data_IF_462856941304
#
_entry.id   IF_462856941304
#
_cell.length_a   1.000
_cell.length_b   1.000
_cell.length_c   1.000
_cell.angle_alpha   90.00
_cell.angle_beta   90.00
_cell.angle_gamma   90.00
#
_symmetry.space_group_name_H-M   'P 1'
#
loop_
_entity.id
_entity.type
_entity.pdbx_description
1 polymer ?
#
# COMPACT_ATOMS: atom_id res chain seq x y z
N UNK A 1 -13.55 -24.91 24.46
CA UNK A 1 -13.27 -25.40 23.09
C UNK A 1 -13.56 -23.95 21.88
N UNK A 2 -12.09 -24.07 21.15
CA UNK A 2 -12.30 -22.50 20.59
C UNK A 2 -12.67 -22.91 19.26
N UNK A 3 -14.15 -22.81 18.91
CA UNK A 3 -14.79 -22.95 17.68
C UNK A 3 -14.27 -22.22 16.83
N UNK A 4 -13.09 -22.21 16.25
CA UNK A 4 -12.77 -21.51 14.53
C UNK A 4 -13.80 -21.62 14.08
N UNK A 5 -14.52 -20.11 13.72
CA UNK A 5 -15.56 -19.99 12.59
C UNK A 5 -15.42 -20.64 11.19
N UNK A 6 -15.93 -21.53 10.65
CA UNK A 6 -15.46 -22.49 9.09
C UNK A 6 -14.72 -21.37 8.32
N UNK A 7 -14.66 -20.29 8.23
CA UNK A 7 -14.41 -19.29 7.21
C UNK A 7 -12.88 -18.41 7.96
N UNK A 8 -12.64 -19.10 8.72
CA UNK A 8 -11.16 -18.35 9.18
C UNK A 8 -10.30 -19.42 8.46
N UNK A 9 -9.94 -19.39 7.35
CA UNK A 9 -8.91 -20.15 6.81
C UNK A 9 -8.15 -19.13 5.83
N UNK A 10 -6.81 -20.05 6.03
CA UNK A 10 -5.73 -18.88 5.13
C UNK A 10 -6.01 -18.61 3.77
N UNK A 11 -6.87 -19.40 3.57
CA UNK A 11 -7.18 -19.44 1.66
C UNK A 11 -8.25 -18.26 2.06
N UNK A 12 -9.52 -18.15 2.67
CA UNK A 12 -10.59 -16.95 3.01
C UNK A 12 -9.39 -15.44 3.28
N UNK A 13 -8.61 -15.76 3.91
CA UNK A 13 -7.68 -14.48 4.36
C UNK A 13 -7.45 -13.92 3.21
N UNK A 14 -6.14 -14.57 2.04
CA UNK A 14 -5.80 -14.38 0.84
C UNK A 14 -7.06 -14.23 0.12
N UNK A 15 -7.96 -14.70 0.18
CA UNK A 15 -9.15 -14.15 -1.15
C UNK A 15 -9.74 -12.83 -0.74
N UNK A 16 -9.79 -12.34 0.77
CA UNK A 16 -9.83 -10.90 1.64
C UNK A 16 -8.96 -9.71 0.62
N UNK A 17 -7.82 -10.35 1.14
CA UNK A 17 -7.02 -9.33 0.89
C UNK A 17 -6.44 -9.02 -1.21
N UNK A 18 -7.23 -9.75 -1.06
CA UNK A 18 -6.93 -10.00 -3.01
C UNK A 18 -7.71 -8.83 -3.29
N UNK A 19 -9.26 -8.63 -2.69
CA UNK A 19 -9.92 -7.77 -3.26
C UNK A 19 -9.35 -6.34 -2.88
N UNK A 20 -8.74 -6.49 -1.77
CA UNK A 20 -8.66 -4.86 -1.24
C UNK A 20 -7.42 -4.25 -2.00
N UNK A 21 -6.33 -4.69 -3.04
CA UNK A 21 -5.18 -4.05 -3.22
C UNK A 21 -5.91 -3.41 -4.75
N UNK A 22 -6.37 -4.26 -5.38
CA UNK A 22 -7.38 -3.47 -6.72
C UNK A 22 -7.82 -2.22 -6.53
N UNK A 23 -8.83 -1.92 -5.37
CA UNK A 23 -9.43 -1.22 -4.84
C UNK A 23 -8.46 -0.16 -4.70
N UNK A 24 -7.48 -0.11 -3.79
CA UNK A 24 -6.75 1.14 -3.68
C UNK A 24 -6.18 1.27 -4.67
N UNK A 25 -5.47 0.28 -5.66
CA UNK A 25 -4.83 1.21 -7.05
C UNK A 25 -6.01 1.90 -8.22
N UNK A 26 -7.22 1.39 -8.05
CA UNK A 26 -8.26 2.44 -8.37
C UNK A 26 -8.45 3.69 -8.18
N UNK A 27 -8.54 3.46 -6.70
CA UNK A 27 -8.59 5.22 -5.87
C UNK A 27 -7.18 5.76 -6.27
N UNK A 28 -6.31 5.21 -5.64
CA UNK A 28 -4.79 5.78 -6.60
C UNK A 28 -5.02 6.20 -8.12
N UNK A 29 -4.65 5.88 -9.24
CA UNK A 29 -5.20 5.92 -10.19
C UNK A 29 -6.08 6.96 -10.44
N UNK A 30 -7.38 7.53 -9.91
CA UNK A 30 -8.15 8.17 -10.34
C UNK A 30 -7.66 9.63 -9.43
N UNK A 31 -6.60 9.33 -8.24
CA UNK A 31 -6.40 10.61 -7.63
C UNK A 31 -5.06 10.92 -8.58
N UNK A 32 -4.65 10.09 -8.98
CA UNK A 32 -3.05 10.80 -10.30
C UNK A 32 -3.81 11.58 -11.25
N UNK A 33 -4.76 10.97 -11.90
CA UNK A 33 -5.49 11.52 -12.85
C UNK A 33 -6.10 12.68 -13.03
N UNK A 34 -6.54 12.85 -11.86
CA UNK A 34 -7.23 13.99 -12.13
C UNK A 34 -7.35 14.80 -10.99
N UNK A 35 -7.21 14.14 -9.24
CA UNK A 35 -6.73 14.82 -8.24
C UNK A 35 -5.86 16.03 -7.93
N UNK A 36 -4.81 15.11 -8.07
CA UNK A 36 -3.51 16.08 -8.23
C UNK A 36 -2.98 17.10 -8.99
N UNK A 37 -3.97 16.93 -10.43
CA UNK A 37 -4.50 18.10 -11.45
C UNK A 37 -5.54 19.02 -11.04
N UNK A 38 -6.45 18.84 -10.59
CA UNK A 38 -7.23 19.96 -10.34
C UNK A 38 -7.16 20.22 -8.82
N UNK A 39 -6.47 20.02 -8.13
CA UNK A 39 -6.75 20.21 -7.03
C UNK A 39 -5.69 20.42 -6.11
N UNK A 40 -4.22 20.02 -6.64
CA UNK A 40 -2.99 20.43 -6.33
C UNK A 40 -2.27 21.10 -7.26
N UNK A 41 -2.46 21.34 -8.54
CA UNK A 41 -2.16 22.26 -9.56
C UNK A 41 -0.66 21.32 -9.71
N UNK A 42 -0.86 20.09 -9.67
CA UNK A 42 0.40 19.40 -10.29
C UNK A 42 1.13 19.64 -11.64
N UNK A 43 2.51 20.00 -12.13
CA UNK A 43 3.00 19.69 -13.88
C UNK A 43 3.17 18.38 -13.96
N UNK A 44 3.99 18.26 -15.12
CA UNK A 44 4.59 17.47 -15.62
C UNK A 44 5.53 16.90 -14.80
N UNK A 45 6.47 17.95 -14.11
CA UNK A 45 7.67 17.43 -12.98
C UNK A 45 7.56 17.44 -11.62
N UNK A 46 6.02 17.27 -11.33
CA UNK A 46 5.93 17.30 -10.26
C UNK A 46 5.04 15.18 -10.07
N UNK A 47 4.66 15.32 -11.29
CA UNK A 47 3.95 13.63 -11.55
C UNK A 47 5.31 12.93 -11.40
N UNK A 48 6.33 13.60 -12.29
CA UNK A 48 7.15 12.76 -12.32
C UNK A 48 8.58 12.21 -10.92
N UNK A 49 8.38 13.42 -9.96
CA UNK A 49 8.84 13.61 -9.05
C UNK A 49 7.86 11.99 -7.90
N UNK A 50 6.54 12.01 -7.83
CA UNK A 50 5.80 11.84 -7.26
C UNK A 50 5.75 10.31 -7.96
N UNK A 51 6.05 9.84 -9.24
CA UNK A 51 6.62 8.55 -9.47
C UNK A 51 7.89 7.84 -9.16
N UNK A 52 8.34 8.79 -8.90
CA UNK A 52 10.04 8.38 -8.30
C UNK A 52 9.95 8.11 -6.65
N UNK A 53 9.12 9.56 -6.05
CA UNK A 53 9.42 8.59 -4.76
C UNK A 53 8.42 7.33 -4.63
N UNK A 54 7.41 6.87 -5.46
CA UNK A 54 6.76 5.94 -5.66
C UNK A 54 7.58 4.60 -5.70
N UNK A 55 8.55 5.06 -6.34
CA UNK A 55 9.64 3.67 -6.52
C UNK A 55 10.53 3.22 -5.58
N UNK A 56 10.89 4.53 -4.83
CA UNK A 56 12.16 4.23 -3.98
C UNK A 56 11.77 3.02 -2.63
N UNK A 57 9.86 2.74 -2.60
CA UNK A 57 9.87 1.89 -1.21
C UNK A 57 10.21 0.21 -2.13
N UNK A 58 9.55 0.53 -3.49
CA UNK A 58 10.39 -0.87 -3.78
C UNK A 58 11.41 -1.49 -4.74
N UNK A 59 12.65 -0.59 -4.80
CA UNK A 59 13.82 -0.78 -4.24
C UNK A 59 14.64 -1.24 -3.17
N UNK A 60 13.57 -0.55 -1.81
CA UNK A 60 13.86 -1.18 -0.48
C UNK A 60 13.06 -2.28 0.08
N UNK A 61 12.35 -2.84 -0.90
CA UNK A 61 11.42 -4.07 -0.62
C UNK A 61 12.12 -4.96 0.47
N UNK A 62 13.52 -5.49 0.06
CA UNK A 62 14.23 -6.30 0.67
C UNK A 62 14.29 -6.10 2.21
N UNK A 63 14.42 -4.94 2.46
CA UNK A 63 14.35 -4.28 3.88
C UNK A 63 12.78 -5.34 5.08
N UNK A 64 12.09 -5.62 3.98
CA UNK A 64 11.20 -6.25 4.46
C UNK A 64 11.36 -7.78 5.61
N UNK A 65 12.40 -8.51 5.50
CA UNK A 65 13.70 -9.32 6.13
C UNK A 65 13.86 -8.81 7.33
N UNK A 66 14.18 -7.91 7.28
CA UNK A 66 15.39 -6.93 8.73
C UNK A 66 13.96 -7.04 9.59
N UNK A 67 12.62 -6.81 8.92
CA UNK A 67 11.60 -6.24 9.92
C UNK A 67 10.66 -7.11 10.24
N UNK A 68 10.82 -8.79 9.76
CA UNK A 68 10.63 -10.01 10.06
C UNK A 68 11.48 -10.44 11.00
N UNK A 69 12.49 -9.72 11.29
CA UNK A 69 13.32 -10.08 12.74
C UNK A 69 12.02 -9.78 13.87
N UNK A 70 11.67 -8.98 14.06
CA UNK A 70 11.06 -8.12 15.16
C UNK A 70 9.51 -8.46 15.39
N UNK A 71 8.76 -8.74 14.08
CA UNK A 71 7.21 -8.89 13.72
C UNK A 71 7.21 -10.10 12.96
N UNK A 72 5.73 -10.48 13.64
CA UNK A 72 5.45 -12.28 12.53
C UNK A 72 4.66 -11.62 11.27
N UNK A 73 5.03 -12.65 10.30
CA UNK A 73 4.40 -12.41 8.84
C UNK A 73 3.26 -11.65 8.77
N UNK A 74 2.37 -12.67 9.00
CA UNK A 74 0.80 -12.25 9.25
C UNK A 74 0.78 -11.11 9.44
N UNK A 75 1.09 -10.49 10.68
CA UNK A 75 0.87 -9.37 11.24
C UNK A 75 1.74 -8.12 10.24
N UNK A 76 2.66 -8.54 10.03
CA UNK A 76 3.28 -7.75 9.14
C UNK A 76 2.51 -7.48 8.11
N UNK A 77 1.98 -8.31 7.48
CA UNK A 77 1.42 -8.61 5.98
C UNK A 77 -0.25 -7.20 6.42
N UNK A 78 -0.87 -7.68 7.55
CA UNK A 78 -1.93 -6.37 7.76
C UNK A 78 -1.62 -5.32 7.94
N UNK A 79 -0.53 -4.54 8.63
CA UNK A 79 0.35 -4.02 9.05
C UNK A 79 0.53 -2.62 7.59
N UNK A 80 1.33 -3.74 6.58
CA UNK A 80 1.26 -3.13 5.33
C UNK A 80 -0.11 -2.86 4.15
N UNK A 81 -1.09 -3.70 4.48
CA UNK A 81 -2.30 -3.50 3.83
C UNK A 81 -2.43 -2.25 4.16
N UNK A 82 -2.46 -2.32 5.80
CA UNK A 82 -3.20 -0.65 6.70
C UNK A 82 -2.31 0.28 6.07
N UNK A 83 -1.02 0.45 5.87
CA UNK A 83 -0.27 1.29 5.15
C UNK A 83 -0.75 1.88 3.58
N UNK A 84 -0.83 0.35 2.54
CA UNK A 84 -1.68 1.08 1.29
C UNK A 84 -3.11 1.65 1.46
N UNK A 85 -3.99 0.62 2.29
CA UNK A 85 -5.35 1.30 1.99
C UNK A 85 -5.57 2.70 3.01
N UNK A 86 -4.90 2.52 4.11
CA UNK A 86 -4.83 4.63 4.71
C UNK A 86 -3.80 5.34 4.02
N UNK A 87 -2.75 5.64 3.38
CA UNK A 87 -2.34 6.13 2.66
C UNK A 87 -2.75 6.40 1.15
N UNK A 88 -3.59 5.66 0.79
CA UNK A 88 -4.57 5.69 -0.10
C UNK A 88 -5.38 6.55 -0.27
N UNK A 89 -6.32 6.15 1.22
CA UNK A 89 -7.37 7.07 1.87
C UNK A 89 -7.49 8.19 1.86
N UNK A 90 -6.21 8.84 2.71
CA UNK A 90 -5.98 9.87 3.28
C UNK A 90 -5.17 11.58 2.14
N UNK A 91 -5.28 10.49 1.08
CA UNK A 91 -4.34 11.26 -0.07
C UNK A 91 -5.36 12.45 -0.72
N UNK A 92 -6.44 11.98 -0.43
CA UNK A 92 -7.48 13.27 -0.80
C UNK A 92 -7.57 14.42 0.10
N UNK A 93 -7.21 14.24 1.28
CA UNK A 93 -6.53 16.01 2.39
C UNK A 93 -5.63 16.60 1.95
N UNK A 94 -4.49 16.43 1.36
CA UNK A 94 -3.28 16.73 1.49
C UNK A 94 -3.27 17.37 -0.03
N UNK A 95 -3.81 17.83 -0.74
CA UNK A 95 -3.36 19.00 -2.25
C UNK A 95 -2.29 19.59 -2.24
N UNK A 96 -1.21 19.19 -2.07
CA UNK A 96 -0.39 20.01 -1.63
C UNK A 96 0.97 18.69 -2.55
N UNK A 97 2.30 19.10 -3.24
CA UNK A 97 3.60 18.28 -3.39
C UNK A 97 3.53 17.42 -2.07
N UNK A 98 4.11 18.10 -1.40
CA UNK A 98 4.86 17.26 -0.45
C UNK A 98 3.81 16.24 0.49
N UNK A 99 2.37 17.01 0.88
CA UNK A 99 1.43 16.07 1.18
C UNK A 99 1.08 14.58 0.15
N UNK A 100 1.25 14.75 -0.97
CA UNK A 100 1.48 13.82 -1.84
C UNK A 100 2.42 12.79 -1.69
N UNK A 101 3.66 13.32 -1.86
CA UNK A 101 4.60 12.76 -1.87
C UNK A 101 4.77 11.93 -0.42
N UNK A 102 4.39 12.03 0.34
CA UNK A 102 4.44 11.69 2.00
C UNK A 102 3.40 10.59 2.04
N UNK A 103 2.00 10.95 1.19
CA UNK A 103 0.84 9.86 1.31
C UNK A 103 1.25 8.67 0.04
N UNK A 104 2.09 8.60 -0.89
CA UNK A 104 2.43 8.55 -2.33
C UNK A 104 3.53 7.29 -1.47
N UNK A 105 4.56 7.85 -0.57
CA UNK A 105 5.40 6.73 -0.05
C UNK A 105 5.15 6.08 0.96
N UNK A 106 4.10 6.63 2.41
CA UNK A 106 3.12 5.34 3.06
C UNK A 106 2.66 4.14 2.13
N UNK A 107 1.52 4.85 1.23
CA UNK A 107 0.85 3.73 0.45
C UNK A 107 1.87 2.92 -0.75
N UNK A 108 3.27 2.88 -1.29
CA UNK A 108 3.93 2.00 -1.74
C UNK A 108 4.59 1.52 -0.89
N UNK A 109 5.15 1.72 0.41
CA UNK A 109 5.60 0.85 1.66
C UNK A 109 4.56 0.16 1.75
N UNK A 110 3.31 0.63 1.82
CA UNK A 110 2.31 -0.43 1.73
C UNK A 110 2.47 -1.62 1.18
N UNK A 111 2.19 -1.13 -0.12
CA UNK A 111 2.03 -2.03 -1.39
C UNK A 111 3.68 -3.37 -1.44
N UNK A 112 4.50 -2.45 -1.49
CA UNK A 112 5.69 -3.64 -1.58
C UNK A 112 6.06 -4.14 -0.54
N UNK A 113 6.05 -4.13 0.55
CA UNK A 113 6.05 -4.96 1.54
C UNK A 113 4.84 -5.83 1.84
N UNK A 114 3.59 -5.52 1.40
CA UNK A 114 2.36 -6.39 1.25
C UNK A 114 2.77 -7.38 0.14
N UNK A 115 3.33 -7.25 -0.66
CA UNK A 115 3.30 -8.07 -1.93
C UNK A 115 4.52 -8.98 -1.54
N UNK A 116 5.96 -8.50 -1.14
CA UNK A 116 6.83 -9.42 -0.29
C UNK A 116 6.39 -10.72 0.53
N UNK A 117 5.51 -10.52 1.34
CA UNK A 117 4.77 -11.45 2.48
C UNK A 117 3.98 -11.93 1.61
N UNK A 118 3.24 -11.49 0.78
CA UNK A 118 1.77 -12.53 -0.28
C UNK A 118 2.57 -13.62 -0.88
N UNK A 119 3.99 -13.49 -1.27
CA UNK A 119 4.22 -14.14 -1.86
C UNK A 119 4.65 -15.17 -1.11
N UNK A 120 5.86 -15.07 -0.04
CA UNK A 120 6.19 -15.99 1.15
C UNK A 120 4.73 -16.81 1.61
N UNK A 121 3.53 -15.77 1.85
CA UNK A 121 2.71 -17.19 2.69
C UNK A 121 1.95 -17.84 1.38
N UNK A 122 1.92 -17.49 0.21
CA UNK A 122 1.46 -18.06 -0.83
C UNK A 122 2.22 -19.55 -1.23
N UNK A 123 3.31 -19.84 -0.64
CA UNK A 123 4.41 -21.07 -1.22
C UNK A 123 4.71 -22.05 -0.22
#
# INVERSE_FOLDING_TARGET
MNHSASWKTPQNFLLLISIVVPVAFSSWMALLNNFVIERANFDGSDIGLLQSVREIPGFLAFTAVFVLLFIREQRFMLLSLSALTIGTAITGFFPSVFGLLLTTLLMSTGFHYFETLKQSLSL
#
